data_IF_835933138982
#
_entry.id   IF_835933138982
#
_cell.length_a   1.000
_cell.length_b   1.000
_cell.length_c   1.000
_cell.angle_alpha   90.00
_cell.angle_beta   90.00
_cell.angle_gamma   90.00
#
_symmetry.space_group_name_H-M   'P 1'
#
loop_
_entity.id
_entity.type
_entity.pdbx_description
1 polymer ?
#
# COMPACT_ATOMS: atom_id res chain seq x y z
N UNK A 1 20.85 8.92 -14.87
CA UNK A 1 20.71 8.32 -13.46
C UNK A 1 19.13 7.31 -13.63
N UNK A 2 19.69 6.34 -12.59
CA UNK A 2 18.29 5.22 -12.52
C UNK A 2 17.07 5.45 -12.10
N UNK A 3 16.79 5.11 -12.96
CA UNK A 3 14.96 5.30 -12.70
C UNK A 3 14.73 4.71 -10.82
N UNK A 4 13.90 4.84 -10.34
CA UNK A 4 12.97 4.65 -8.81
C UNK A 4 13.23 3.28 -8.77
N UNK A 5 13.89 2.73 -7.76
CA UNK A 5 14.20 1.07 -7.46
C UNK A 5 12.82 1.12 -5.94
N UNK A 6 11.90 0.68 -6.53
CA UNK A 6 10.72 0.60 -5.02
C UNK A 6 10.92 -1.32 -4.42
N UNK A 7 10.47 -1.29 -3.66
CA UNK A 7 10.07 -2.17 -2.59
C UNK A 7 9.43 -1.91 -2.03
N UNK A 8 8.44 -3.44 -1.79
CA UNK A 8 6.90 -3.09 -1.30
C UNK A 8 7.33 -4.00 -0.21
N UNK A 9 6.96 -3.29 1.14
CA UNK A 9 6.89 -4.59 2.68
C UNK A 9 5.20 -4.19 3.17
N UNK A 10 4.35 -5.39 3.60
CA UNK A 10 3.30 -5.50 4.29
C UNK A 10 3.46 -6.30 5.67
N UNK A 11 2.77 -5.94 5.96
CA UNK A 11 2.32 -6.41 7.25
C UNK A 11 0.61 -6.11 7.87
N UNK A 12 0.32 -6.98 8.71
CA UNK A 12 -1.01 -7.16 9.45
C UNK A 12 -0.73 -6.55 10.63
N UNK A 13 -1.94 -5.71 11.65
CA UNK A 13 -1.15 -5.37 13.09
C UNK A 13 -0.65 -6.37 14.09
N UNK A 14 -1.12 -7.63 13.54
CA UNK A 14 -0.81 -8.44 14.71
C UNK A 14 0.43 -9.21 14.88
N UNK A 15 1.11 -9.22 13.29
CA UNK A 15 2.23 -9.24 13.13
C UNK A 15 3.43 -8.05 13.75
N UNK A 16 4.41 -8.94 13.76
CA UNK A 16 5.82 -8.20 14.60
C UNK A 16 6.81 -7.95 13.27
N UNK A 17 7.03 -8.43 12.71
CA UNK A 17 7.84 -7.89 11.35
C UNK A 17 7.08 -7.81 10.12
N UNK A 18 7.91 -6.75 9.02
CA UNK A 18 7.19 -6.58 7.36
C UNK A 18 8.01 -7.86 6.98
N UNK A 19 7.30 -7.99 5.88
CA UNK A 19 7.44 -9.03 4.58
C UNK A 19 7.72 -8.18 3.55
N UNK A 20 8.71 -8.35 2.56
CA UNK A 20 8.65 -7.94 1.48
C UNK A 20 7.94 -8.61 0.27
N UNK A 21 6.82 -8.08 0.13
CA UNK A 21 5.74 -8.42 -0.46
C UNK A 21 5.12 -7.91 -1.87
N UNK A 22 5.26 -7.84 -2.72
CA UNK A 22 4.51 -7.14 -3.79
C UNK A 22 2.94 -7.54 -3.75
N UNK A 23 2.80 -8.99 -4.03
CA UNK A 23 1.35 -9.39 -4.13
C UNK A 23 1.47 -10.08 -2.66
N UNK A 24 0.07 -9.73 -2.12
CA UNK A 24 -0.08 -10.12 -1.07
C UNK A 24 -1.65 -10.79 -0.83
N UNK A 25 -1.67 -12.07 0.25
CA UNK A 25 -2.78 -12.76 0.48
C UNK A 25 -2.99 -12.38 2.29
N UNK A 26 -3.60 -11.97 1.97
CA UNK A 26 -4.45 -11.41 3.67
C UNK A 26 -5.43 -12.66 4.27
N UNK A 27 -6.04 -13.33 3.45
CA UNK A 27 -6.65 -14.33 4.20
C UNK A 27 -8.39 -14.52 4.10
N UNK A 28 -8.86 -14.94 4.97
CA UNK A 28 -10.54 -15.08 4.90
C UNK A 28 -10.45 -13.57 5.29
N UNK A 29 -11.42 -12.76 5.24
CA UNK A 29 -12.19 -11.66 5.69
C UNK A 29 -13.33 -11.78 6.17
N UNK A 30 -13.20 -11.76 7.64
CA UNK A 30 -14.47 -11.82 8.64
C UNK A 30 -14.92 -10.56 8.85
N UNK A 31 -16.73 -10.25 8.51
CA UNK A 31 -17.01 -9.22 8.60
C UNK A 31 -17.26 -8.21 9.99
N UNK A 32 -16.89 -8.98 11.02
CA UNK A 32 -17.01 -8.63 12.18
C UNK A 32 -15.67 -7.60 12.40
N UNK A 33 -14.65 -8.01 11.98
CA UNK A 33 -13.42 -7.41 12.10
C UNK A 33 -13.08 -5.91 10.91
N UNK A 34 -11.93 -5.34 11.82
CA UNK A 34 -11.29 -4.44 10.22
C UNK A 34 -10.05 -5.45 9.85
N UNK A 35 -10.20 -5.39 8.77
CA UNK A 35 -8.49 -5.85 7.99
C UNK A 35 -7.83 -4.73 7.63
N UNK A 36 -6.45 -4.47 8.99
CA UNK A 36 -5.81 -3.65 8.53
C UNK A 36 -4.30 -4.23 8.60
N UNK A 37 -3.81 -3.67 6.81
CA UNK A 37 -2.66 -3.82 6.41
C UNK A 37 -1.55 -2.41 6.63
N UNK A 38 -0.27 -3.06 6.95
CA UNK A 38 0.78 -2.06 7.13
C UNK A 38 1.26 -2.25 5.95
N UNK A 39 1.71 -0.71 5.00
CA UNK A 39 2.38 -0.97 3.99
C UNK A 39 3.72 0.17 4.67
N UNK A 40 4.93 -0.32 3.92
CA UNK A 40 6.36 0.55 4.00
C UNK A 40 6.79 0.69 2.96
N UNK A 41 7.11 1.67 1.42
CA UNK A 41 6.96 1.39 0.64
C UNK A 41 8.31 2.56 0.44
N UNK A 42 10.15 1.78 -0.21
CA UNK A 42 10.83 1.88 -0.24
C UNK A 42 11.62 2.84 -1.61
N UNK A 43 11.61 3.44 -1.47
CA UNK A 43 12.67 4.25 -3.21
C UNK A 43 14.19 4.14 -2.88
N UNK A 44 15.16 2.88 -3.57
CA UNK A 44 16.80 2.60 -3.27
C UNK A 44 16.96 2.06 -1.88
N UNK A 45 15.86 1.47 -1.47
CA UNK A 45 16.36 0.84 -0.02
C UNK A 45 18.04 -0.26 -0.45
N UNK A 46 18.80 0.32 0.30
CA UNK A 46 19.76 0.20 0.27
C UNK A 46 20.51 -0.10 -0.96
N UNK A 47 20.43 0.89 -1.26
CA UNK A 47 21.27 1.35 -2.67
C UNK A 47 22.73 1.95 -2.39
N UNK A 48 23.03 0.85 -2.96
CA UNK A 48 24.31 1.76 -3.49
C UNK A 48 25.43 2.77 -3.86
N UNK A 49 24.28 2.92 -5.41
CA UNK A 49 24.22 3.71 -6.03
C UNK A 49 23.30 4.69 -5.95
N UNK A 50 22.76 6.37 -5.95
CA UNK A 50 21.77 6.85 -6.57
C UNK A 50 20.82 6.95 -7.19
N UNK A 51 19.63 6.81 -6.91
CA UNK A 51 18.81 6.98 -8.14
C UNK A 51 17.88 8.15 -8.21
N UNK A 52 16.84 8.09 -9.28
CA UNK A 52 16.04 9.18 -9.08
C UNK A 52 15.21 9.16 -8.32
N UNK A 53 14.11 10.33 -7.88
CA UNK A 53 13.23 10.70 -7.10
C UNK A 53 12.23 9.91 -7.68
N UNK A 54 10.99 9.49 -6.31
CA UNK A 54 10.04 8.89 -6.99
C UNK A 54 9.11 10.34 -6.75
N UNK A 55 8.45 10.82 -7.76
CA UNK A 55 7.83 12.21 -7.57
C UNK A 55 6.54 12.45 -8.13
N UNK A 56 5.19 12.57 -7.59
CA UNK A 56 4.13 12.83 -8.58
C UNK A 56 3.23 11.18 -8.70
N UNK A 57 3.12 10.96 -7.65
CA UNK A 57 2.66 8.99 -8.14
C UNK A 57 1.60 8.83 -7.46
N UNK A 58 0.90 7.72 -7.85
CA UNK A 58 -0.18 6.91 -6.85
C UNK A 58 0.65 5.89 -7.00
N UNK A 59 -0.47 4.79 -6.12
CA UNK A 59 -0.34 3.86 -5.42
C UNK A 59 -1.36 3.15 -5.96
N UNK A 60 -1.58 2.01 -6.59
CA UNK A 60 -2.52 1.17 -7.35
C UNK A 60 -2.41 -0.14 -6.54
N UNK A 61 -3.87 -0.18 -6.11
CA UNK A 61 -4.05 -1.37 -5.31
C UNK A 61 -5.49 -2.54 -6.75
N UNK A 62 -4.64 -3.78 -6.35
CA UNK A 62 -5.32 -4.23 -7.64
C UNK A 62 -6.16 -5.69 -6.41
N UNK A 63 -7.27 -6.37 -6.73
CA UNK A 63 -7.40 -7.77 -6.76
C UNK A 63 -7.63 -8.48 -8.29
N UNK A 64 -7.02 -9.90 -7.75
CA UNK A 64 -6.71 -10.41 -9.16
C UNK A 64 -8.39 -11.11 -9.33
N UNK A 65 -9.27 -10.78 -7.84
CA UNK A 65 -10.34 -11.56 -8.30
C UNK A 65 -11.36 -10.36 -8.36
N UNK A 66 -12.00 -10.14 -9.17
CA UNK A 66 -13.00 -9.58 -9.61
C UNK A 66 -14.32 -9.49 -8.72
N UNK A 67 -14.52 -10.55 -7.91
CA UNK A 67 -15.25 -10.12 -7.21
C UNK A 67 -15.31 -9.97 -5.65
N UNK A 68 -13.66 -9.77 -5.69
CA UNK A 68 -12.93 -9.20 -4.25
C UNK A 68 -13.17 -8.02 -3.92
N UNK A 69 -13.53 -7.17 -5.56
CA UNK A 69 -13.55 -5.75 -5.71
C UNK A 69 -14.16 -4.80 -5.30
N UNK A 70 -15.33 -6.11 -4.51
CA UNK A 70 -16.68 -5.06 -3.80
C UNK A 70 -15.79 -4.58 -2.75
N UNK A 71 -14.55 -5.08 -1.88
CA UNK A 71 -14.31 -4.18 -0.60
C UNK A 71 -13.29 -3.38 -0.79
N UNK A 72 -13.05 -2.92 -2.17
CA UNK A 72 -12.45 -1.48 -2.46
C UNK A 72 -13.24 0.00 -1.96
N UNK A 73 -14.61 -0.30 -1.79
CA UNK A 73 -15.37 1.01 -1.15
C UNK A 73 -15.23 0.86 0.09
N UNK A 74 -14.94 -0.05 0.83
CA UNK A 74 -14.53 0.00 2.55
C UNK A 74 -13.54 0.18 3.15
N UNK A 75 -12.85 0.80 2.46
CA UNK A 75 -11.04 0.74 2.41
C UNK A 75 -10.93 2.32 3.08
N UNK A 76 -10.23 2.53 4.39
CA UNK A 76 -10.14 3.53 4.05
C UNK A 76 -8.00 3.68 4.25
N UNK A 77 -7.39 5.02 4.17
CA UNK A 77 -5.86 4.80 3.51
C UNK A 77 -5.72 5.98 4.54
N UNK A 78 -4.23 5.93 5.34
CA UNK A 78 -3.52 6.89 6.07
C UNK A 78 -2.35 6.90 5.93
N UNK A 79 -2.05 7.75 5.31
CA UNK A 79 -0.64 8.51 4.86
C UNK A 79 0.43 8.91 6.06
N UNK A 80 1.52 8.07 6.15
CA UNK A 80 2.82 8.44 6.91
C UNK A 80 2.11 8.72 8.42
N UNK A 81 0.60 8.39 8.85
CA UNK A 81 0.05 8.41 10.09
C UNK A 81 -0.96 9.49 10.38
N UNK A 82 -1.03 10.46 9.78
CA UNK A 82 -1.72 11.66 9.75
C UNK A 82 -2.37 12.13 8.92
N UNK A 83 -2.40 11.60 7.87
CA UNK A 83 -3.39 12.08 6.46
C UNK A 83 -4.31 10.94 5.79
N UNK A 84 -5.53 11.22 6.36
CA UNK A 84 -6.66 10.26 5.54
C UNK A 84 -6.92 10.43 3.88
N UNK A 85 -6.81 9.50 2.99
CA UNK A 85 -6.93 9.64 1.81
C UNK A 85 -8.22 8.82 1.41
N UNK A 86 -9.02 9.14 0.22
CA UNK A 86 -10.53 8.16 -0.16
C UNK A 86 -9.75 7.96 -1.60
N UNK A 87 -9.08 6.92 -1.75
CA UNK A 87 -9.16 6.07 -3.26
C UNK A 87 -9.94 6.60 -3.97
N UNK A 88 -9.61 6.43 -4.86
CA UNK A 88 -10.63 6.56 -6.62
C UNK A 88 -10.37 5.33 -6.53
N UNK A 89 -11.90 4.95 -6.78
CA UNK A 89 -12.18 2.71 -7.15
C UNK A 89 -12.60 3.39 -8.15
N UNK A 90 -12.02 2.10 -9.55
CA UNK A 90 -12.62 1.92 -10.79
C UNK A 90 -11.62 0.37 -11.11
N UNK A 91 -13.42 -0.27 -11.19
CA UNK A 91 -13.58 -1.94 -11.77
C UNK A 91 -13.19 -2.30 -10.77
N UNK A 92 -12.08 -2.82 -10.31
CA UNK A 92 -11.47 -3.81 -9.18
C UNK A 92 -9.77 -3.43 -8.61
N UNK A 93 -9.67 -1.90 -9.06
CA UNK A 93 -8.82 -1.33 -8.59
C UNK A 93 -8.66 -0.26 -7.86
N UNK A 94 -7.87 0.10 -6.88
CA UNK A 94 -8.53 1.56 -6.27
C UNK A 94 -6.73 2.42 -6.23
N UNK A 95 -6.99 3.46 -6.62
CA UNK A 95 -5.66 4.31 -6.77
C UNK A 95 -5.82 5.56 -5.68
N UNK A 96 -5.03 5.78 -5.23
CA UNK A 96 -4.54 6.42 -4.14
C UNK A 96 -3.21 7.67 -5.11
N UNK A 97 -4.14 8.76 -5.10
CA UNK A 97 -2.55 9.79 -5.25
C UNK A 97 -2.14 10.39 -4.31
N UNK A 98 -0.70 10.49 -4.09
CA UNK A 98 -0.28 11.09 -2.96
C UNK A 98 0.21 12.47 -3.60
N UNK A 99 0.49 13.33 -2.53
CA UNK A 99 0.17 14.62 -2.62
C UNK A 99 1.44 15.23 -3.12
N UNK A 100 1.42 16.59 -3.80
CA UNK A 100 2.80 16.91 -4.19
C UNK A 100 4.26 16.65 -3.51
N UNK A 101 4.15 17.07 -2.32
CA UNK A 101 5.05 17.35 -1.23
C UNK A 101 5.70 15.65 -0.71
N UNK A 102 4.80 14.49 -0.92
CA UNK A 102 5.44 13.52 -0.60
C UNK A 102 6.25 12.78 -2.40
N UNK A 103 7.78 12.61 -1.90
CA UNK A 103 8.97 12.40 -2.54
C UNK A 103 9.48 11.42 -1.64
N UNK A 104 9.63 10.45 -2.37
CA UNK A 104 10.40 9.45 -2.20
C UNK A 104 12.23 9.58 -2.65
N UNK A 105 12.73 9.92 -1.46
CA UNK A 105 14.50 10.30 -1.71
C UNK A 105 15.23 8.82 -2.59
N UNK A 106 15.88 9.05 -3.76
CA UNK A 106 16.54 8.16 -4.12
C UNK A 106 17.95 7.85 -3.89
N UNK A 107 18.25 8.53 -2.75
CA UNK A 107 19.83 8.90 -2.36
C UNK A 107 20.01 7.57 -1.89
N UNK A 108 21.36 7.14 -2.02
CA UNK A 108 22.06 6.47 -1.28
C UNK A 108 21.49 6.06 0.33
N UNK A 109 21.17 5.05 0.99
CA UNK A 109 20.74 5.31 2.70
C UNK A 109 21.19 3.87 3.21
N UNK A 110 21.22 3.52 4.06
CA UNK A 110 21.58 2.39 4.80
C UNK A 110 20.59 1.19 5.09
N UNK A 111 18.77 1.76 4.68
CA UNK A 111 17.89 0.80 4.65
C UNK A 111 17.41 0.84 6.18
N UNK A 112 17.16 1.97 7.01
CA UNK A 112 16.92 1.86 7.94
C UNK A 112 15.81 3.04 8.42
N UNK A 113 14.45 2.84 9.00
CA UNK A 113 13.69 3.60 8.75
C UNK A 113 13.62 4.86 9.75
N UNK A 114 14.75 4.81 10.61
CA UNK A 114 14.69 5.98 11.19
C UNK A 114 15.84 6.78 10.59
N UNK A 115 16.60 7.08 9.61
CA UNK A 115 17.33 7.76 9.38
C UNK A 115 17.11 8.43 7.60
N UNK A 116 16.35 7.66 7.12
CA UNK A 116 15.91 7.89 5.69
C UNK A 116 14.77 8.44 5.28
N UNK A 117 14.75 9.28 4.16
CA UNK A 117 13.70 10.50 3.50
C UNK A 117 12.87 8.99 2.19
N UNK A 118 14.17 7.69 1.97
CA UNK A 118 13.33 6.95 0.96
C UNK A 118 12.38 6.20 1.38
N UNK A 119 11.27 6.76 2.28
CA UNK A 119 10.19 5.41 2.00
C UNK A 119 9.11 6.40 2.83
N UNK A 120 7.75 5.67 2.51
CA UNK A 120 7.01 6.07 3.53
C UNK A 120 5.99 5.01 4.06
N UNK A 121 5.14 5.55 4.85
CA UNK A 121 3.77 3.87 4.96
C UNK A 121 2.74 4.60 4.90
N UNK A 122 1.98 3.60 4.83
CA UNK A 122 0.48 3.66 4.21
C UNK A 122 -0.43 2.80 4.74
N UNK A 123 -1.56 2.95 5.61
CA UNK A 123 -2.16 1.82 6.31
C UNK A 123 -3.05 2.31 5.85
N UNK A 124 -4.09 0.76 5.66
CA UNK A 124 -5.63 0.63 4.96
C UNK A 124 -6.17 0.15 5.90
N UNK A 125 -7.25 0.34 5.90
CA UNK A 125 -8.14 -0.05 7.09
C UNK A 125 -9.71 -0.49 5.98
N UNK A 126 -9.88 -1.87 6.30
CA UNK A 126 -11.67 -2.54 5.71
C UNK A 126 -12.51 -2.47 6.60
N UNK A 127 -13.34 -2.01 6.48
CA UNK A 127 -14.12 -2.53 7.69
C UNK A 127 -15.41 -2.68 6.34
N UNK A 128 -16.04 -3.81 6.61
CA UNK A 128 -17.38 -3.68 5.48
C UNK A 128 -18.45 -3.61 6.52
N UNK A 129 -19.69 -2.63 6.58
CA UNK A 129 -20.56 -2.84 7.01
C UNK A 129 -21.36 -4.34 7.42
N UNK A 130 -22.06 -4.88 8.41
CA UNK A 130 -22.59 -6.19 8.77
C UNK A 130 -24.04 -6.00 7.79
N UNK A 131 -24.38 -4.65 7.74
CA UNK A 131 -25.62 -4.36 7.25
C UNK A 131 -25.95 -4.64 5.73
N UNK A 132 -24.27 -5.60 4.93
CA UNK A 132 -24.08 -5.49 3.92
C UNK A 132 -23.95 -7.08 3.99
N UNK A 133 -25.10 -7.72 3.17
CA UNK A 133 -25.04 -9.27 2.87
C UNK A 133 -23.41 -9.37 2.00
N UNK A 134 -22.10 -9.17 2.18
CA UNK A 134 -21.18 -9.45 1.03
C UNK A 134 -20.69 -10.47 1.76
N UNK A 135 -20.60 -11.64 1.03
CA UNK A 135 -19.94 -13.29 0.49
C UNK A 135 -18.79 -13.18 1.42
N UNK A 136 -18.27 -13.63 2.11
CA UNK A 136 -16.98 -13.81 2.64
C UNK A 136 -16.39 -14.65 1.98
N UNK A 137 -15.15 -14.30 1.21
CA UNK A 137 -14.02 -14.98 0.14
C UNK A 137 -12.58 -15.15 1.04
N UNK A 138 -12.11 -15.62 0.56
CA UNK A 138 -10.36 -15.27 0.89
C UNK A 138 -9.84 -14.50 0.13
N UNK A 139 -9.56 -13.12 0.50
CA UNK A 139 -8.81 -12.03 -0.42
C UNK A 139 -7.31 -12.68 -0.66
N UNK A 140 -7.36 -13.11 -1.81
CA UNK A 140 -6.21 -13.35 -2.92
C UNK A 140 -5.54 -12.59 -4.08
N UNK A 141 -4.60 -12.63 -4.26
CA UNK A 141 -3.80 -12.02 -5.45
C UNK A 141 -4.16 -10.55 -5.29
N UNK A 142 -3.67 -9.74 -3.60
CA UNK A 142 -3.69 -8.28 -4.05
C UNK A 142 -2.59 -7.87 -4.35
N UNK A 143 -2.14 -7.39 -5.58
CA UNK A 143 -0.81 -6.79 -6.07
C UNK A 143 -1.32 -4.68 -6.00
N UNK A 144 0.05 -4.68 -5.44
CA UNK A 144 0.36 -3.07 -5.15
C UNK A 144 1.07 -2.49 -6.72
N UNK A 145 1.01 -1.73 -6.97
CA UNK A 145 2.29 -0.84 -8.09
C UNK A 145 1.87 0.58 -8.17
N UNK A 146 3.28 1.27 -8.86
CA UNK A 146 3.03 2.38 -8.61
C UNK A 146 2.32 2.95 -9.54
N UNK A 147 1.80 4.66 -9.76
CA UNK A 147 1.21 4.74 -10.73
C UNK A 147 1.79 6.09 -11.41
N UNK A 148 1.86 6.27 -12.57
CA UNK A 148 2.66 7.95 -12.64
C UNK A 148 1.47 9.06 -12.95
N UNK A 149 1.59 9.62 -12.54
CA UNK A 149 1.22 10.91 -13.34
C UNK A 149 1.41 11.86 -14.16
#
# INVERSE_FOLDING_TARGET
>A
MKEPSITWFVRQDDDTEYQEDREYYAGTYNQDEDLVLNFMIWNNRYGSEACEDLKNFGITLSFDHEEDSVFLKYCQFLLNGNLWIVPQVVGNQATIQMPENVILSGAINNGEATSADNYMTLRMIMTVPKSKNIKMNDLKGMTLYITSF
#
